data_IF_530489875707
#
_entry.id   IF_530489875707
#
_cell.length_a   1.000
_cell.length_b   1.000
_cell.length_c   1.000
_cell.angle_alpha   90.00
_cell.angle_beta   90.00
_cell.angle_gamma   90.00
#
_symmetry.space_group_name_H-M   'P 1'
#
loop_
_entity.id
_entity.type
_entity.pdbx_description
1 polymer ?
#
# COMPACT_ATOMS: atom_id res chain seq x y z
N UNK A 1 -44.26 -14.40 -80.39
CA UNK A 1 -43.54 -15.15 -79.26
C UNK A 1 -42.18 -14.17 -79.16
N UNK A 2 -41.91 -13.50 -77.98
CA UNK A 2 -40.91 -12.45 -77.96
C UNK A 2 -40.17 -13.19 -76.81
N UNK A 3 -38.81 -13.77 -77.26
CA UNK A 3 -37.68 -13.54 -75.93
C UNK A 3 -36.93 -12.14 -75.45
N UNK A 4 -36.83 -12.34 -74.36
CA UNK A 4 -35.71 -11.35 -73.82
C UNK A 4 -35.06 -11.40 -72.83
N UNK A 5 -34.01 -12.15 -72.59
CA UNK A 5 -33.00 -12.88 -71.23
C UNK A 5 -32.55 -11.27 -70.51
N UNK A 6 -32.47 -11.69 -69.14
CA UNK A 6 -31.62 -11.68 -68.06
C UNK A 6 -31.72 -10.34 -67.55
N UNK A 7 -32.14 -9.65 -66.40
CA UNK A 7 -30.98 -8.69 -65.72
C UNK A 7 -31.40 -9.21 -63.95
N UNK A 8 -30.57 -9.98 -63.67
CA UNK A 8 -30.36 -9.99 -61.75
C UNK A 8 -29.30 -8.92 -61.56
N UNK A 9 -29.06 -8.27 -60.78
CA UNK A 9 -28.27 -7.78 -60.46
C UNK A 9 -28.12 -7.91 -58.26
N UNK A 10 -27.24 -8.34 -58.28
CA UNK A 10 -26.67 -8.68 -57.06
C UNK A 10 -25.95 -7.34 -56.52
N UNK A 11 -27.15 -6.54 -55.66
CA UNK A 11 -27.01 -5.34 -54.95
C UNK A 11 -25.71 -6.25 -53.98
N UNK A 12 -24.23 -5.99 -54.40
CA UNK A 12 -23.17 -6.55 -53.36
C UNK A 12 -23.31 -5.66 -52.38
N UNK A 13 -24.11 -4.75 -51.40
CA UNK A 13 -23.98 -4.37 -50.19
C UNK A 13 -22.79 -4.57 -49.56
N UNK A 14 -21.72 -3.36 -49.67
CA UNK A 14 -20.31 -3.35 -48.99
C UNK A 14 -20.45 -3.45 -47.37
N UNK A 15 -20.28 -4.35 -46.63
CA UNK A 15 -20.43 -4.47 -45.49
C UNK A 15 -19.39 -3.24 -45.00
N UNK A 16 -19.97 -3.36 -43.56
CA UNK A 16 -19.05 -1.71 -42.83
C UNK A 16 -18.12 -2.39 -42.10
N UNK A 17 -17.19 -3.14 -42.80
CA UNK A 17 -15.92 -3.83 -41.94
C UNK A 17 -15.32 -2.76 -41.04
N UNK A 18 -15.18 -1.43 -42.06
CA UNK A 18 -14.43 -0.39 -41.59
C UNK A 18 -14.78 0.19 -40.37
N UNK A 19 -16.15 0.83 -40.14
CA UNK A 19 -16.77 1.24 -38.84
C UNK A 19 -16.65 0.08 -37.98
N UNK A 20 -17.36 -1.28 -37.97
CA UNK A 20 -16.67 -2.10 -36.75
C UNK A 20 -15.74 -2.28 -36.73
N UNK A 21 -14.68 -1.76 -37.56
CA UNK A 21 -13.04 -1.85 -36.89
C UNK A 21 -12.59 -0.50 -35.66
N UNK A 22 -13.22 0.03 -36.40
CA UNK A 22 -13.07 1.95 -35.77
C UNK A 22 -13.96 2.06 -34.54
N UNK A 23 -15.20 1.45 -34.25
CA UNK A 23 -15.69 1.21 -32.71
C UNK A 23 -15.10 0.09 -32.21
N UNK A 24 -14.36 -0.87 -32.67
CA UNK A 24 -13.31 -1.82 -31.37
C UNK A 24 -12.54 -1.74 -31.56
N UNK A 25 -11.59 -0.92 -32.49
CA UNK A 25 -10.75 -0.47 -32.07
C UNK A 25 -10.52 1.20 -30.82
N UNK A 26 -11.33 1.54 -31.00
CA UNK A 26 -12.12 2.83 -29.75
C UNK A 26 -12.02 2.37 -28.63
N UNK A 27 -13.07 1.08 -28.35
CA UNK A 27 -13.36 0.48 -27.31
C UNK A 27 -12.18 0.03 -26.83
N UNK A 28 -11.26 -0.99 -27.23
CA UNK A 28 -10.09 -1.37 -27.00
C UNK A 28 -9.17 -0.41 -26.42
N UNK A 29 -8.93 1.02 -27.24
CA UNK A 29 -8.20 2.12 -26.61
C UNK A 29 -8.57 2.30 -25.43
N UNK A 30 -10.20 2.72 -25.14
CA UNK A 30 -10.58 2.95 -23.55
C UNK A 30 -10.45 1.92 -22.58
N UNK A 31 -10.64 0.82 -22.92
CA UNK A 31 -10.30 -0.25 -21.83
C UNK A 31 -8.71 0.17 -21.49
N UNK A 32 -8.06 0.04 -22.33
CA UNK A 32 -6.23 0.13 -21.97
C UNK A 32 -5.74 1.71 -21.40
N UNK A 33 -6.82 2.48 -21.74
CA UNK A 33 -6.62 3.52 -21.31
C UNK A 33 -7.34 3.71 -19.57
N UNK A 34 -7.99 2.95 -19.49
CA UNK A 34 -8.93 2.88 -18.24
C UNK A 34 -8.10 2.33 -16.93
N UNK A 35 -7.22 0.48 -17.97
CA UNK A 35 -6.57 -0.14 -17.12
C UNK A 35 -5.08 0.59 -16.38
N UNK A 36 -4.64 1.46 -17.68
CA UNK A 36 -3.12 2.19 -17.24
C UNK A 36 -3.43 2.73 -16.28
N UNK A 37 -4.52 3.68 -16.51
CA UNK A 37 -5.27 5.38 -15.75
C UNK A 37 -5.29 4.48 -13.92
N UNK A 38 -5.92 3.54 -13.73
CA UNK A 38 -6.14 3.20 -12.67
C UNK A 38 -4.79 2.57 -11.98
N UNK A 39 -3.83 1.51 -13.07
CA UNK A 39 -2.57 1.14 -12.64
C UNK A 39 -1.68 2.35 -11.84
N UNK A 40 -1.87 3.56 -12.76
CA UNK A 40 -1.14 4.66 -12.48
C UNK A 40 -1.81 4.98 -11.08
N UNK A 41 -2.53 5.63 -11.15
CA UNK A 41 -3.34 5.62 -10.43
C UNK A 41 -3.00 4.82 -8.37
N UNK A 42 -3.29 3.56 -8.27
CA UNK A 42 -3.08 2.32 -7.40
C UNK A 42 -1.78 2.95 -7.08
N UNK A 43 -0.71 3.07 -8.24
CA UNK A 43 1.36 3.15 -7.74
C UNK A 43 1.45 4.13 -7.21
N UNK A 44 0.32 5.84 -7.61
CA UNK A 44 0.74 6.45 -7.07
C UNK A 44 0.78 6.85 -5.51
N UNK A 45 -0.87 6.36 -5.22
CA UNK A 45 -1.74 6.19 -4.12
C UNK A 45 -0.40 5.50 -2.76
N UNK A 46 0.44 4.27 -3.90
CA UNK A 46 1.25 3.29 -2.64
C UNK A 46 2.34 4.13 -2.31
N UNK A 47 2.81 4.41 -3.54
CA UNK A 47 4.05 5.16 -3.23
C UNK A 47 4.34 6.43 -2.48
N UNK A 48 3.26 7.25 -2.63
CA UNK A 48 3.19 8.42 -1.74
C UNK A 48 2.77 8.06 -0.06
N UNK A 49 1.96 7.03 0.00
CA UNK A 49 2.01 6.43 1.19
C UNK A 49 3.23 5.75 2.11
N UNK A 50 3.73 5.53 1.16
CA UNK A 50 5.52 4.23 1.65
C UNK A 50 6.54 5.66 2.72
N UNK A 51 6.42 6.71 2.28
CA UNK A 51 7.49 7.78 2.63
C UNK A 51 6.97 8.21 3.75
N UNK A 52 5.69 8.49 4.29
CA UNK A 52 4.98 8.93 5.73
C UNK A 52 4.93 7.30 6.74
N UNK A 53 4.43 6.62 5.86
CA UNK A 53 4.89 5.21 6.98
C UNK A 53 6.07 4.91 7.35
N UNK A 54 7.07 5.06 6.23
CA UNK A 54 8.30 4.66 6.30
C UNK A 54 8.92 5.72 7.61
N UNK A 55 8.88 7.01 7.64
CA UNK A 55 9.21 7.88 8.26
C UNK A 55 8.57 8.17 9.77
N UNK A 56 7.42 7.32 9.62
CA UNK A 56 6.62 7.04 11.37
C UNK A 56 7.51 5.76 11.96
N UNK A 57 7.62 4.77 10.80
CA UNK A 57 8.41 3.60 11.43
C UNK A 57 9.88 3.95 12.20
N UNK A 58 10.76 4.44 11.24
CA UNK A 58 11.98 4.94 11.25
C UNK A 58 11.91 5.74 12.78
N UNK A 59 11.36 6.78 12.55
CA UNK A 59 11.49 7.55 14.04
C UNK A 59 11.37 6.56 14.88
N UNK A 60 9.89 6.07 15.30
CA UNK A 60 9.83 5.06 15.97
C UNK A 60 10.86 4.13 16.87
N UNK A 61 11.49 3.61 15.88
CA UNK A 61 12.38 2.84 16.25
C UNK A 61 13.79 3.48 16.57
N UNK A 62 14.03 4.92 16.14
CA UNK A 62 15.13 5.25 16.31
C UNK A 62 15.38 5.60 17.53
N UNK A 63 13.71 6.51 18.29
CA UNK A 63 13.23 6.92 19.75
C UNK A 63 13.28 5.40 20.81
N UNK A 64 12.90 4.62 20.39
CA UNK A 64 13.25 3.17 20.78
C UNK A 64 15.00 2.87 21.02
N UNK A 65 16.10 2.92 19.82
CA UNK A 65 17.06 2.78 20.13
C UNK A 65 17.64 3.61 20.75
N UNK A 66 17.52 5.31 20.75
CA UNK A 66 17.78 6.26 21.34
C UNK A 66 17.62 5.86 22.67
N UNK A 67 16.66 5.01 23.43
CA UNK A 67 16.44 5.12 25.44
C UNK A 67 14.93 5.80 24.75
N UNK A 68 14.71 6.66 23.94
CA UNK A 68 13.77 8.46 24.37
C UNK A 68 12.51 7.45 24.11
N UNK A 69 12.08 6.60 25.36
CA UNK A 69 10.81 6.09 25.66
C UNK A 69 9.25 6.87 25.29
N UNK A 70 9.80 8.04 25.87
CA UNK A 70 8.34 9.04 25.88
C UNK A 70 8.01 9.25 25.03
N UNK A 71 8.93 9.78 23.47
CA UNK A 71 8.77 10.38 22.21
C UNK A 71 7.84 8.91 21.75
N UNK A 72 8.86 8.13 21.83
CA UNK A 72 8.58 6.45 20.86
C UNK A 72 6.80 6.08 21.39
N UNK A 73 7.04 6.42 22.83
CA UNK A 73 5.24 6.26 23.57
C UNK A 73 4.12 6.86 22.25
N UNK A 74 4.64 8.16 21.96
CA UNK A 74 3.86 9.12 21.43
C UNK A 74 3.39 9.00 19.99
N UNK A 75 4.34 7.64 19.43
CA UNK A 75 4.06 7.58 18.04
C UNK A 75 3.24 6.34 17.82
N UNK A 76 2.97 5.65 18.96
CA UNK A 76 2.30 4.83 18.94
C UNK A 76 0.32 5.22 18.59
N UNK A 77 -0.43 4.58 18.04
CA UNK A 77 -1.67 4.27 18.25
C UNK A 77 -2.75 4.27 19.41
N UNK A 78 -3.69 5.04 19.47
CA UNK A 78 -4.30 4.81 20.38
C UNK A 78 -4.88 3.50 20.90
N UNK A 79 -4.92 2.74 20.37
CA UNK A 79 -5.10 1.49 20.48
C UNK A 79 -4.26 0.61 21.52
N UNK A 80 -2.92 0.62 21.32
CA UNK A 80 -1.89 0.50 21.99
C UNK A 80 -2.03 1.41 23.35
N UNK A 81 -2.09 2.49 23.16
CA UNK A 81 -1.54 3.29 24.08
C UNK A 81 -3.02 3.54 25.33
N UNK A 82 -3.96 2.61 24.38
CA UNK A 82 -5.25 2.04 25.83
C UNK A 82 -5.06 1.05 26.27
N UNK A 83 -4.16 -0.05 25.93
CA UNK A 83 -3.85 -1.09 26.84
C UNK A 83 -2.49 -0.86 27.33
N UNK A 84 -1.47 -0.07 26.77
CA UNK A 84 -0.31 0.19 27.57
C UNK A 84 -0.21 1.47 28.26
N UNK A 85 0.27 1.83 29.26
CA UNK A 85 0.49 2.91 30.10
C UNK A 85 2.06 3.33 29.34
N UNK A 86 2.51 4.90 29.51
CA UNK A 86 3.60 5.50 29.56
C UNK A 86 4.81 4.56 30.21
N UNK A 87 4.35 4.29 31.24
CA UNK A 87 5.52 3.82 32.13
C UNK A 87 5.53 2.69 31.85
N UNK A 88 4.54 1.62 31.90
CA UNK A 88 4.68 0.28 31.39
C UNK A 88 5.17 -0.14 30.00
N UNK A 89 4.81 0.99 29.13
CA UNK A 89 5.65 1.12 27.93
C UNK A 89 7.23 0.69 27.85
N UNK A 90 7.69 1.98 28.62
CA UNK A 90 8.95 2.34 28.64
C UNK A 90 9.27 1.09 29.92
N UNK A 91 8.96 0.68 30.88
CA UNK A 91 10.20 -0.35 31.52
C UNK A 91 9.79 -1.88 31.00
N UNK A 92 8.83 -2.01 30.02
CA UNK A 92 9.29 -3.19 28.84
C UNK A 92 10.39 -3.16 27.71
N UNK A 93 10.40 -1.62 27.27
CA UNK A 93 11.09 -1.41 26.53
C UNK A 93 12.92 -1.70 26.52
N UNK A 94 13.15 -1.13 27.89
CA UNK A 94 14.53 -1.28 28.90
C UNK A 94 14.71 -2.28 29.62
N UNK A 95 13.54 -3.27 28.98
CA UNK A 95 13.83 -4.76 29.62
C UNK A 95 15.23 -5.50 28.75
N UNK A 96 16.61 -5.95 29.33
CA UNK A 96 17.30 -6.28 28.70
C UNK A 96 16.82 -7.79 27.83
N UNK A 97 17.55 -8.20 26.86
CA UNK A 97 18.66 -7.40 25.79
C UNK A 97 17.44 -6.09 24.99
N UNK A 98 17.79 -4.16 25.49
CA UNK A 98 17.45 -3.70 24.99
C UNK A 98 17.79 -3.74 23.09
N UNK A 99 16.62 -2.71 22.25
CA UNK A 99 17.36 -2.52 21.41
C UNK A 99 18.58 -1.71 20.96
N UNK A 100 19.16 -2.48 20.02
CA UNK A 100 20.50 -1.46 20.04
C UNK A 100 20.89 -0.56 18.38
N UNK A 101 19.88 -1.55 17.50
CA UNK A 101 19.69 -0.88 15.96
C UNK A 101 18.71 -1.77 15.58
N UNK A 102 17.94 -1.30 14.36
CA UNK A 102 17.18 -1.36 13.34
C UNK A 102 17.58 -1.23 12.17
N UNK A 103 16.65 -2.23 11.27
CA UNK A 103 16.89 -2.07 9.70
C UNK A 103 15.59 -2.32 8.90
N UNK A 104 14.86 -1.54 8.54
CA UNK A 104 12.83 -1.59 7.59
C UNK A 104 13.39 -2.68 6.87
N UNK A 105 13.11 -4.03 7.06
CA UNK A 105 13.30 -4.92 5.82
C UNK A 105 12.42 -4.94 4.45
N UNK A 106 11.25 -4.68 5.06
CA UNK A 106 9.89 -4.89 4.02
C UNK A 106 8.84 -3.55 4.44
N UNK A 107 7.88 -3.15 3.43
CA UNK A 107 6.34 -1.95 4.08
C UNK A 107 5.91 -2.68 2.68
N UNK A 108 4.88 -3.29 3.27
CA UNK A 108 3.18 -3.32 2.64
C UNK A 108 2.47 -2.39 3.06
N UNK A 109 2.21 -1.95 2.16
CA UNK A 109 0.37 -0.95 2.18
C UNK A 109 -0.85 -1.80 1.11
N UNK A 110 -1.70 -2.06 2.40
CA UNK A 110 -3.53 -2.32 2.15
C UNK A 110 -4.34 -1.03 2.31
N UNK A 111 -5.36 -1.42 1.49
CA UNK A 111 -6.29 -0.90 2.05
C UNK A 111 -7.60 -1.52 2.69
N UNK A 112 -8.24 -1.32 3.67
CA UNK A 112 -9.09 -2.07 4.36
C UNK A 112 -10.09 -1.29 4.82
N UNK A 113 -11.73 -1.55 4.24
CA UNK A 113 -12.67 -0.72 4.11
C UNK A 113 -12.45 0.73 4.04
N UNK A 114 -11.93 1.00 3.05
CA UNK A 114 -11.35 2.65 2.53
C UNK A 114 -10.62 2.93 3.42
N UNK A 115 -9.52 2.60 4.45
CA UNK A 115 -8.56 3.42 4.88
C UNK A 115 -7.61 2.51 4.74
N UNK A 116 -6.56 3.06 4.65
CA UNK A 116 -5.07 2.72 4.20
C UNK A 116 -4.96 1.93 5.80
N UNK A 117 -3.75 1.37 5.56
CA UNK A 117 -3.04 0.28 6.34
C UNK A 117 -2.10 -0.08 5.98
N UNK A 118 -0.63 0.06 6.77
CA UNK A 118 0.30 -0.15 6.37
C UNK A 118 1.29 -1.66 7.42
N UNK A 119 1.69 -2.63 6.94
CA UNK A 119 2.74 -3.79 7.37
C UNK A 119 4.20 -3.16 7.27
N UNK A 120 5.26 -2.88 8.66
CA UNK A 120 6.27 -3.09 8.32
C UNK A 120 7.03 -3.39 8.58
N UNK A 121 7.49 -4.36 8.17
CA UNK A 121 9.06 -5.51 8.74
C UNK A 121 10.58 -4.78 8.84
N UNK A 122 10.62 -5.41 9.84
CA UNK A 122 11.65 -4.88 10.78
C UNK A 122 12.65 -5.91 11.04
N UNK A 123 13.78 -5.72 11.03
CA UNK A 123 14.93 -6.13 11.97
C UNK A 123 15.65 -5.54 12.80
N UNK A 124 15.13 -6.23 14.12
CA UNK A 124 16.25 -5.70 15.52
C UNK A 124 17.05 -6.14 15.69
N UNK A 125 17.90 -5.63 15.86
CA UNK A 125 19.41 -5.76 16.91
C UNK A 125 19.54 -5.70 18.19
N UNK A 126 19.50 -6.37 19.03
CA UNK A 126 19.72 -6.01 20.54
C UNK A 126 20.97 -6.55 21.21
N UNK A 127 21.24 -5.65 22.66
CA UNK A 127 22.71 -5.85 23.01
C UNK A 127 23.02 -7.35 22.81
N UNK A 128 24.15 -7.57 22.99
CA UNK A 128 24.85 -8.86 22.45
C UNK A 128 24.69 -9.38 20.97
N UNK A 129 24.29 -8.56 19.90
CA UNK A 129 24.15 -8.70 18.84
C UNK A 129 23.43 -9.77 18.30
N UNK A 130 22.37 -10.42 19.05
CA UNK A 130 20.83 -10.78 18.73
C UNK A 130 20.00 -10.39 17.45
N UNK A 131 19.71 -10.65 16.83
CA UNK A 131 18.98 -10.20 15.72
C UNK A 131 17.53 -10.88 15.62
N UNK A 132 16.38 -9.95 15.57
CA UNK A 132 15.02 -10.45 14.87
C UNK A 132 13.98 -9.81 14.09
N UNK A 133 13.70 -10.86 13.46
CA UNK A 133 12.44 -9.56 12.64
C UNK A 133 10.97 -10.03 13.03
N UNK A 134 10.08 -8.46 12.75
CA UNK A 134 9.35 -8.37 13.66
C UNK A 134 8.43 -7.83 12.79
N UNK A 135 7.17 -7.57 12.75
CA UNK A 135 6.16 -6.90 11.76
C UNK A 135 5.41 -5.98 12.63
N UNK A 136 5.14 -4.55 12.42
CA UNK A 136 4.40 -3.99 12.88
C UNK A 136 3.01 -3.14 11.94
N UNK A 137 2.26 -3.48 12.50
CA UNK A 137 1.02 -2.67 11.81
C UNK A 137 1.03 -1.32 12.12
N UNK A 138 1.48 -0.38 11.11
CA UNK A 138 1.03 1.10 11.16
C UNK A 138 -0.34 1.79 10.23
N UNK A 139 -0.99 2.02 11.35
CA UNK A 139 -2.71 2.92 10.69
C UNK A 139 -2.48 4.24 10.65
N UNK A 140 -3.17 4.87 9.96
CA UNK A 140 -3.72 6.02 9.99
C UNK A 140 -4.76 6.21 11.35
N UNK A 141 -4.32 7.35 11.94
CA UNK A 141 -5.23 8.12 13.07
C UNK A 141 -5.50 9.82 12.74
N UNK A 142 -6.38 10.62 12.52
CA UNK A 142 -6.20 12.10 12.53
C UNK A 142 -5.64 12.33 11.52
N UNK A 143 -5.15 11.48 10.40
CA UNK A 143 -4.25 12.23 9.14
C UNK A 143 -2.91 11.47 9.39
N UNK A 144 -2.50 11.11 10.89
CA UNK A 144 -1.10 11.20 11.09
C UNK A 144 -0.89 9.24 11.23
N UNK A 145 0.05 8.63 11.16
CA UNK A 145 0.50 7.10 10.98
C UNK A 145 0.91 7.32 12.23
N UNK A 146 0.23 6.18 13.08
CA UNK A 146 1.00 5.85 14.30
C UNK A 146 1.37 4.48 13.99
N UNK A 147 2.29 3.79 14.94
CA UNK A 147 2.58 2.47 14.82
C UNK A 147 1.53 2.18 16.00
N UNK A 148 0.86 0.50 15.81
CA UNK A 148 0.13 -0.63 16.30
C UNK A 148 0.80 -1.80 16.96
N UNK A 149 0.18 -2.31 17.67
CA UNK A 149 0.43 -3.83 18.15
C UNK A 149 0.82 -3.70 19.60
N UNK A 150 1.00 -5.18 20.00
CA UNK A 150 1.56 -5.07 21.29
C UNK A 150 2.61 -5.26 21.73
N UNK A 151 3.60 -4.38 22.57
CA UNK A 151 4.58 -3.96 21.80
C UNK A 151 5.65 -5.43 22.02
N UNK A 152 6.71 -4.41 20.88
CA UNK A 152 7.99 -5.69 20.83
C UNK A 152 8.05 -6.82 21.89
#
# INVERSE_FOLDING_TARGET
MGGRETWSRPARGRRPVRTGLVLGGFGVGLCLIGVAGLAVWNVQVVMQATGPVRETADGFFHEVSAGDTDKAYERLCKDTRSRWSAVGFGSWVRTPPQVSGYEITDLSISTLRGRPRATVTVRVTRDGGASEERKLPVIQENGKWRVCGDPF
#
